data_IF_456097631686
#
_entry.id   IF_456097631686
#
_cell.length_a   1.000
_cell.length_b   1.000
_cell.length_c   1.000
_cell.angle_alpha   90.00
_cell.angle_beta   90.00
_cell.angle_gamma   90.00
#
_symmetry.space_group_name_H-M   'P 1'
#
loop_
_entity.id
_entity.type
_entity.pdbx_description
1 polymer ?
#
# COMPACT_ATOMS: atom_id res chain seq x y z
N UNK A 1 -28.58 9.77 -26.76
CA UNK A 1 -27.35 10.80 -26.03
C UNK A 1 -26.34 9.79 -26.12
N UNK A 2 -24.94 10.43 -26.16
CA UNK A 2 -23.90 9.50 -25.94
C UNK A 2 -24.43 9.66 -24.02
N UNK A 3 -23.59 8.17 -23.85
CA UNK A 3 -23.78 8.23 -22.50
C UNK A 3 -22.92 9.12 -21.77
N UNK A 4 -23.32 9.03 -20.33
CA UNK A 4 -22.37 10.48 -19.21
C UNK A 4 -22.44 9.43 -18.22
N UNK A 5 -21.58 9.49 -16.96
CA UNK A 5 -21.21 9.06 -15.99
C UNK A 5 -20.73 10.11 -14.92
N UNK A 6 -21.40 10.18 -13.46
CA UNK A 6 -21.03 11.35 -12.82
C UNK A 6 -19.59 10.83 -12.10
N UNK A 7 -18.98 11.70 -12.02
CA UNK A 7 -17.52 11.26 -11.53
C UNK A 7 -17.16 12.40 -10.17
N UNK A 8 -16.24 11.79 -9.28
CA UNK A 8 -15.68 12.90 -8.40
C UNK A 8 -14.45 12.77 -8.59
N UNK A 9 -13.32 14.00 -8.38
CA UNK A 9 -12.16 13.71 -8.25
C UNK A 9 -11.66 15.26 -7.54
N UNK A 10 -10.14 14.97 -7.23
CA UNK A 10 -9.69 16.11 -6.38
C UNK A 10 -9.07 17.19 -7.76
N UNK A 11 -9.68 18.33 -7.15
CA UNK A 11 -9.04 19.33 -8.01
C UNK A 11 -8.56 20.79 -7.30
N UNK A 12 -7.31 21.52 -8.03
CA UNK A 12 -6.42 22.61 -7.55
C UNK A 12 -7.40 23.92 -7.27
N UNK A 13 -7.73 24.44 -6.51
CA UNK A 13 -8.26 25.60 -6.39
C UNK A 13 -7.44 26.81 -5.47
N UNK A 14 -7.53 27.96 -5.61
CA UNK A 14 -7.40 28.97 -5.11
C UNK A 14 -6.49 28.65 -3.32
N UNK A 15 -7.54 27.82 -2.88
CA UNK A 15 -7.23 27.74 -1.30
C UNK A 15 -7.10 26.41 -1.13
N UNK A 16 -6.06 25.48 -1.84
CA UNK A 16 -6.09 23.98 -2.33
C UNK A 16 -6.67 23.35 -2.60
N UNK A 17 -6.38 22.16 -2.44
CA UNK A 17 -7.33 20.71 -3.56
C UNK A 17 -8.59 20.66 -2.80
N UNK A 18 -9.58 20.34 -3.35
CA UNK A 18 -11.06 19.99 -2.94
C UNK A 18 -11.81 19.34 -3.86
N UNK A 19 -12.76 18.44 -3.45
CA UNK A 19 -13.70 17.05 -4.47
C UNK A 19 -13.92 18.01 -5.34
N UNK A 20 -14.79 17.50 -6.76
CA UNK A 20 -15.04 18.61 -7.19
C UNK A 20 -16.12 17.32 -8.21
N UNK A 21 -17.28 17.41 -8.58
CA UNK A 21 -18.27 16.47 -8.85
C UNK A 21 -18.54 16.62 -10.54
N UNK A 22 -18.57 15.73 -11.25
CA UNK A 22 -19.14 16.44 -12.71
C UNK A 22 -19.37 15.40 -13.44
N UNK A 23 -20.35 15.47 -14.21
CA UNK A 23 -20.77 14.72 -15.54
C UNK A 23 -19.91 14.90 -16.36
N UNK A 24 -19.62 13.35 -17.10
CA UNK A 24 -18.43 13.66 -17.98
C UNK A 24 -18.92 12.61 -19.25
N UNK A 25 -18.48 12.70 -20.39
CA UNK A 25 -18.76 12.15 -21.41
C UNK A 25 -17.54 11.55 -21.97
N UNK A 26 -17.21 10.74 -23.24
CA UNK A 26 -16.42 10.42 -23.58
C UNK A 26 -15.23 11.76 -23.99
N UNK A 27 -13.65 11.42 -23.98
CA UNK A 27 -12.87 12.27 -24.25
C UNK A 27 -12.54 13.21 -23.28
N UNK A 28 -13.21 13.56 -21.98
CA UNK A 28 -13.28 13.91 -20.91
C UNK A 28 -12.10 14.00 -20.24
N UNK A 29 -11.41 14.85 -20.31
CA UNK A 29 -9.93 14.74 -19.71
C UNK A 29 -9.82 15.29 -17.88
N UNK A 30 -9.34 14.09 -17.55
CA UNK A 30 -9.48 15.10 -15.85
C UNK A 30 -8.08 15.71 -15.75
N UNK A 31 -7.11 15.66 -15.92
CA UNK A 31 -5.89 16.72 -15.81
C UNK A 31 -6.15 18.31 -15.94
N UNK A 32 -6.70 18.62 -16.98
CA UNK A 32 -7.09 20.05 -17.62
C UNK A 32 -8.38 20.11 -16.65
N UNK A 33 -9.13 18.98 -16.39
CA UNK A 33 -9.93 19.68 -15.13
C UNK A 33 -10.08 19.98 -14.17
N UNK A 34 -8.60 19.19 -13.57
CA UNK A 34 -8.48 19.02 -11.93
C UNK A 34 -7.92 20.45 -11.46
N UNK A 35 -7.25 21.18 -12.65
CA UNK A 35 -6.08 22.44 -12.23
C UNK A 35 -4.93 21.52 -12.60
N UNK A 36 -4.60 20.89 -13.24
CA UNK A 36 -3.55 20.10 -13.67
C UNK A 36 -2.32 19.33 -12.34
N UNK A 37 -3.61 18.82 -11.83
CA UNK A 37 -3.18 17.53 -10.51
C UNK A 37 -2.28 16.72 -11.12
N UNK A 38 -1.04 16.59 -10.92
CA UNK A 38 -0.13 15.24 -11.52
C UNK A 38 -0.81 14.18 -11.41
N UNK A 39 -1.51 13.55 -10.39
CA UNK A 39 -1.81 12.21 -10.37
C UNK A 39 -3.05 11.82 -11.90
N UNK A 40 -3.51 13.05 -12.54
CA UNK A 40 -4.10 13.04 -13.63
C UNK A 40 -3.40 13.06 -14.72
N UNK A 41 -2.24 13.14 -14.96
CA UNK A 41 -1.46 13.32 -15.96
C UNK A 41 -1.26 12.03 -16.77
N UNK A 42 -1.29 11.39 -16.65
CA UNK A 42 -1.17 9.73 -17.52
C UNK A 42 -2.53 9.33 -17.56
N UNK A 43 -2.79 9.56 -18.43
CA UNK A 43 -4.13 8.67 -19.47
C UNK A 43 -5.62 8.86 -18.96
N UNK A 44 -5.29 9.64 -17.73
CA UNK A 44 -6.69 9.92 -17.08
C UNK A 44 -7.68 10.52 -18.31
N UNK A 45 -8.47 10.15 -19.47
CA UNK A 45 -8.97 10.90 -20.35
C UNK A 45 -10.13 9.65 -20.12
N UNK A 46 -11.34 9.68 -20.77
CA UNK A 46 -12.69 8.83 -20.30
C UNK A 46 -12.61 8.83 -21.82
N UNK A 47 -12.03 7.04 -21.79
CA UNK A 47 -12.12 5.92 -23.11
C UNK A 47 -13.39 5.85 -23.33
N UNK A 48 -14.37 5.15 -22.39
CA UNK A 48 -15.42 4.76 -22.76
C UNK A 48 -16.15 4.57 -21.50
N UNK A 49 -17.55 5.13 -21.80
CA UNK A 49 -18.59 4.29 -20.31
C UNK A 49 -19.61 3.39 -20.75
N UNK A 50 -19.84 2.48 -19.86
CA UNK A 50 -20.75 1.62 -20.52
C UNK A 50 -22.25 1.51 -19.01
N UNK A 51 -22.71 1.35 -19.60
CA UNK A 51 -24.44 1.70 -18.45
C UNK A 51 -25.08 0.41 -18.23
N UNK A 52 -24.54 -0.34 -18.50
CA UNK A 52 -24.93 -1.89 -18.54
C UNK A 52 -24.45 -2.39 -16.80
N UNK A 53 -22.58 -1.79 -17.02
CA UNK A 53 -22.05 -2.51 -15.92
C UNK A 53 -21.78 -1.58 -14.91
N UNK A 54 -22.18 -0.42 -15.04
CA UNK A 54 -22.33 0.97 -14.86
C UNK A 54 -20.38 1.37 -14.52
N UNK A 55 -19.64 1.03 -15.29
CA UNK A 55 -18.56 1.27 -15.40
C UNK A 55 -18.16 2.83 -16.51
N UNK A 56 -16.72 3.17 -15.99
CA UNK A 56 -16.36 4.24 -16.57
C UNK A 56 -14.42 3.73 -17.18
N UNK A 57 -14.25 3.85 -17.97
CA UNK A 57 -12.83 3.10 -18.85
C UNK A 57 -11.91 4.27 -18.87
N UNK A 58 -10.62 4.70 -18.44
CA UNK A 58 -10.11 5.79 -18.77
C UNK A 58 -9.02 5.03 -20.35
N UNK A 59 -8.29 6.04 -21.01
CA UNK A 59 -7.23 5.91 -21.56
C UNK A 59 -5.91 4.85 -20.88
N UNK A 60 -5.25 5.02 -19.92
CA UNK A 60 -4.59 4.28 -19.18
C UNK A 60 -4.94 2.74 -18.70
N UNK A 61 -6.26 2.52 -19.49
CA UNK A 61 -6.47 1.43 -18.62
C UNK A 61 -7.29 1.23 -17.46
N UNK A 62 -7.17 1.80 -16.74
CA UNK A 62 -7.82 2.15 -15.44
C UNK A 62 -9.44 2.11 -16.06
N UNK A 63 -10.19 0.82 -14.73
CA UNK A 63 -11.27 1.16 -15.27
C UNK A 63 -12.36 0.83 -13.82
N UNK A 64 -13.18 1.47 -14.13
CA UNK A 64 -13.89 2.13 -12.26
C UNK A 64 -15.08 1.61 -12.66
N UNK A 65 -15.66 1.43 -11.93
CA UNK A 65 -17.21 0.94 -11.32
C UNK A 65 -18.35 1.78 -10.55
N UNK A 66 -19.54 1.92 -10.59
CA UNK A 66 -20.02 2.99 -9.66
C UNK A 66 -19.92 2.55 -8.43
N UNK A 67 -19.27 3.60 -7.63
CA UNK A 67 -19.31 3.60 -5.84
C UNK A 67 -17.70 3.14 -6.25
N UNK A 68 -16.70 3.09 -6.80
CA UNK A 68 -15.28 3.17 -6.61
C UNK A 68 -14.70 4.00 -6.50
N UNK A 69 -13.78 4.20 -6.12
CA UNK A 69 -12.69 5.29 -5.48
C UNK A 69 -11.34 4.80 -6.26
N UNK A 70 -10.93 5.97 -6.70
CA UNK A 70 -9.50 6.02 -7.68
C UNK A 70 -8.12 6.56 -6.33
N UNK A 71 -7.20 6.84 -6.32
CA UNK A 71 -6.30 7.70 -5.68
C UNK A 71 -5.77 6.87 -4.88
N UNK A 72 -5.95 7.62 -3.37
CA UNK A 72 -5.35 7.08 -2.46
C UNK A 72 -6.13 5.61 -1.75
N UNK A 73 -7.18 5.68 -1.87
CA UNK A 73 -7.64 4.14 -1.67
C UNK A 73 -7.26 3.15 -2.52
N UNK A 74 -6.99 3.29 -3.58
CA UNK A 74 -6.71 2.40 -5.04
C UNK A 74 -4.72 2.07 -4.27
N UNK A 75 -4.37 3.41 -4.22
CA UNK A 75 -3.02 2.98 -4.12
C UNK A 75 -2.61 2.18 -2.64
N UNK A 76 -3.45 2.36 -1.37
CA UNK A 76 -4.12 1.19 -0.03
C UNK A 76 -3.85 -0.19 -0.96
N UNK A 77 -5.14 -0.05 -1.62
CA UNK A 77 -5.39 -1.48 -1.81
C UNK A 77 -4.32 -1.98 -2.87
N UNK A 78 -3.26 -1.79 -3.91
CA UNK A 78 -2.12 -1.99 -4.83
C UNK A 78 -1.38 -2.48 -3.52
N UNK A 79 -1.14 -1.87 -2.36
CA UNK A 79 0.29 -1.69 -1.16
C UNK A 79 -0.87 -3.34 -0.26
N UNK A 80 -1.63 -3.21 -0.40
CA UNK A 80 -2.04 -4.52 0.40
C UNK A 80 -1.99 -5.97 -0.66
N UNK A 81 -2.40 -5.93 -1.73
CA UNK A 81 -2.05 -6.52 -2.74
C UNK A 81 -0.86 -7.32 -2.42
N UNK A 82 0.25 -6.33 -2.50
CA UNK A 82 1.59 -6.63 -3.04
C UNK A 82 2.24 -7.27 -1.25
N UNK A 83 1.81 -6.79 -0.15
CA UNK A 83 1.80 -7.21 0.98
C UNK A 83 1.69 -8.76 1.06
N UNK A 84 0.36 -8.91 0.57
CA UNK A 84 -0.18 -10.28 0.41
C UNK A 84 0.53 -11.45 -0.03
N UNK A 85 0.90 -10.55 -1.32
CA UNK A 85 1.46 -11.47 -2.38
C UNK A 85 2.63 -11.91 -2.10
N UNK A 86 4.02 -10.81 -1.31
CA UNK A 86 4.79 -11.44 -0.32
C UNK A 86 4.90 -12.37 0.67
N UNK A 87 3.86 -12.29 1.27
CA UNK A 87 3.49 -13.23 2.44
C UNK A 87 3.52 -14.57 1.51
N UNK A 88 2.60 -14.81 0.95
CA UNK A 88 2.39 -15.77 -0.13
C UNK A 88 3.60 -16.86 -0.27
N UNK A 89 4.40 -15.91 -1.31
CA UNK A 89 5.53 -16.11 -1.82
C UNK A 89 6.60 -16.57 -0.48
N UNK A 90 6.52 -15.76 0.57
CA UNK A 90 7.40 -15.85 1.68
C UNK A 90 6.72 -17.18 2.38
N UNK A 91 5.44 -17.69 3.07
CA UNK A 91 5.04 -18.73 3.61
C UNK A 91 5.47 -20.20 2.23
N UNK A 92 5.26 -19.99 1.00
CA UNK A 92 5.40 -21.64 0.44
C UNK A 92 6.81 -21.66 0.35
N UNK A 93 7.98 -20.64 0.11
CA UNK A 93 9.42 -20.86 -0.01
C UNK A 93 9.84 -21.34 1.67
N UNK A 94 9.32 -20.77 2.15
CA UNK A 94 9.37 -21.11 4.39
C UNK A 94 9.54 -22.23 4.22
N UNK A 95 8.13 -22.87 3.99
CA UNK A 95 7.65 -24.29 3.80
C UNK A 95 8.31 -25.55 3.27
N UNK A 96 9.32 -25.15 1.96
CA UNK A 96 10.18 -25.82 1.13
C UNK A 96 11.40 -26.55 2.00
N UNK A 97 11.52 -25.08 2.70
CA UNK A 97 13.19 -25.04 3.58
C UNK A 97 13.05 -24.98 4.85
N UNK A 98 11.96 -25.33 5.46
CA UNK A 98 11.52 -25.47 7.29
C UNK A 98 12.63 -26.39 7.42
N UNK A 99 12.35 -27.90 7.26
CA UNK A 99 12.77 -29.19 7.44
C UNK A 99 14.20 -29.21 7.22
N UNK A 100 14.57 -28.27 6.07
CA UNK A 100 16.69 -28.00 5.91
C UNK A 100 16.59 -27.09 7.12
N UNK A 101 15.99 -26.76 7.96
CA UNK A 101 16.57 -25.62 9.07
C UNK A 101 17.29 -24.45 8.50
N UNK A 102 16.36 -23.93 7.62
CA UNK A 102 17.23 -22.80 6.39
C UNK A 102 15.46 -21.84 6.87
N UNK A 103 16.33 -20.58 7.34
CA UNK A 103 14.91 -19.02 7.43
C UNK A 103 14.84 -18.58 6.06
N UNK A 104 13.79 -18.13 6.34
CA UNK A 104 14.05 -17.26 5.00
C UNK A 104 13.33 -15.91 5.28
N UNK A 105 13.60 -14.81 4.41
CA UNK A 105 13.51 -13.26 4.95
C UNK A 105 13.08 -12.79 3.85
N UNK A 106 12.18 -11.93 4.32
CA UNK A 106 11.47 -11.21 3.21
C UNK A 106 11.66 -9.74 3.60
N UNK A 107 12.05 -9.01 2.75
CA UNK A 107 12.56 -7.39 2.94
C UNK A 107 11.32 -6.38 2.14
N UNK A 108 10.40 -5.69 2.33
CA UNK A 108 9.52 -4.73 2.43
C UNK A 108 10.49 -3.47 2.78
N UNK A 109 10.66 -2.89 1.62
CA UNK A 109 10.68 -1.24 1.21
C UNK A 109 9.51 0.04 1.43
N UNK A 110 9.95 0.47 2.45
CA UNK A 110 8.90 1.29 2.63
C UNK A 110 9.33 3.22 2.46
N UNK A 111 8.21 3.91 2.27
CA UNK A 111 9.29 5.08 1.69
C UNK A 111 8.44 5.86 3.03
N UNK A 112 7.33 6.09 4.03
CA UNK A 112 7.43 6.84 5.33
C UNK A 112 7.35 5.38 6.53
N UNK A 113 8.34 6.14 7.42
CA UNK A 113 7.98 5.18 8.81
C UNK A 113 7.38 5.38 9.24
N UNK A 114 6.35 6.32 9.30
CA UNK A 114 4.83 6.48 9.81
C UNK A 114 3.75 5.97 9.34
N UNK A 115 4.34 5.00 8.00
CA UNK A 115 2.95 4.03 7.56
C UNK A 115 3.49 2.65 8.35
N UNK A 116 4.57 2.50 9.21
CA UNK A 116 4.93 1.83 9.35
C UNK A 116 4.52 1.49 11.02
N UNK A 117 5.38 2.64 11.79
CA UNK A 117 5.28 2.63 13.13
C UNK A 117 4.75 4.18 13.71
N UNK A 118 3.94 4.25 14.24
CA UNK A 118 3.30 5.45 14.83
C UNK A 118 4.17 5.79 16.13
N UNK A 119 3.59 6.89 16.76
CA UNK A 119 3.47 7.18 18.47
C UNK A 119 2.50 7.82 18.82
N UNK A 120 2.19 7.83 19.42
CA UNK A 120 1.33 8.78 20.49
C UNK A 120 2.12 10.01 21.38
N UNK A 121 0.98 10.98 21.68
CA UNK A 121 1.52 11.71 22.60
C UNK A 121 2.30 11.56 23.76
N UNK A 122 2.16 10.62 24.10
CA UNK A 122 3.08 10.24 25.52
C UNK A 122 3.86 9.49 24.76
N UNK A 123 4.39 8.89 23.52
CA UNK A 123 5.31 8.58 22.95
C UNK A 123 5.24 6.84 22.91
N UNK A 124 4.15 6.33 23.16
CA UNK A 124 3.96 5.05 23.01
C UNK A 124 3.83 4.48 22.09
N UNK A 125 4.42 3.87 21.22
CA UNK A 125 4.67 3.14 19.75
C UNK A 125 3.20 2.21 19.76
N UNK A 126 2.71 2.57 18.24
CA UNK A 126 1.75 2.00 17.45
C UNK A 126 2.07 1.78 16.29
N UNK A 127 1.42 0.80 15.87
CA UNK A 127 1.47 0.62 14.18
C UNK A 127 1.34 1.64 13.27
N UNK A 128 1.50 1.31 12.38
CA UNK A 128 1.22 2.77 10.92
C UNK A 128 0.15 1.26 10.23
N UNK A 129 -0.10 2.28 9.12
CA UNK A 129 -0.99 1.15 8.51
C UNK A 129 -0.51 0.33 7.53
N UNK A 130 0.55 -0.14 7.28
CA UNK A 130 1.42 -0.94 6.74
C UNK A 130 1.54 -1.94 7.61
N UNK A 131 2.08 -1.87 8.97
CA UNK A 131 2.04 -3.15 9.92
C UNK A 131 0.65 -3.56 9.55
N UNK A 132 -0.60 -2.67 10.20
CA UNK A 132 -1.96 -3.37 10.12
C UNK A 132 -2.20 -4.21 9.15
N UNK A 133 -2.52 -3.55 7.66
CA UNK A 133 -2.26 -4.20 6.49
C UNK A 133 -1.50 -5.82 6.74
N UNK A 134 -0.10 -5.78 7.13
CA UNK A 134 0.73 -6.93 7.29
C UNK A 134 -0.06 -7.82 7.99
N UNK A 135 -0.59 -7.20 9.68
CA UNK A 135 -0.87 -8.63 10.29
C UNK A 135 -2.29 -9.02 10.05
N UNK A 136 -2.79 -7.93 9.57
CA UNK A 136 -4.45 -8.63 8.64
C UNK A 136 -4.10 -9.35 7.67
N UNK A 137 -3.37 -9.36 6.84
CA UNK A 137 -3.56 -10.21 5.76
C UNK A 137 -2.85 -11.63 5.98
N UNK A 138 -1.67 -11.13 7.24
CA UNK A 138 -1.24 -12.60 7.65
C UNK A 138 -1.90 -13.46 8.05
N UNK A 139 -2.83 -12.89 9.02
CA UNK A 139 -3.73 -13.76 9.58
C UNK A 139 -4.91 -13.90 8.77
N UNK A 140 -5.30 -13.55 7.96
CA UNK A 140 -6.09 -14.16 6.72
C UNK A 140 -5.47 -15.04 6.00
N UNK A 141 -5.02 -15.48 5.51
CA UNK A 141 -3.74 -16.38 4.94
C UNK A 141 -3.39 -17.49 5.94
N UNK A 142 -3.29 -17.52 7.04
CA UNK A 142 -3.24 -18.60 8.03
C UNK A 142 -4.13 -19.11 7.96
N UNK A 143 -5.33 -18.01 8.72
CA UNK A 143 -6.57 -19.06 8.47
C UNK A 143 -7.49 -19.73 7.39
N UNK A 144 -6.83 -19.49 6.20
CA UNK A 144 -7.39 -19.87 4.84
C UNK A 144 -6.81 -21.14 4.19
N UNK A 145 -4.90 -21.06 4.86
CA UNK A 145 -4.19 -22.05 4.37
C UNK A 145 -4.66 -23.86 4.62
N UNK A 146 -4.88 -24.43 3.62
CA UNK A 146 -4.62 -25.39 3.67
C UNK A 146 -3.73 -26.61 4.46
N UNK A 147 -3.82 -27.55 5.17
CA UNK A 147 -3.35 -28.36 6.16
C UNK A 147 -3.06 -29.37 5.16
N UNK A 148 -1.94 -29.38 4.75
CA UNK A 148 -1.58 -30.77 4.13
C UNK A 148 -0.66 -31.97 4.74
N UNK A 149 -0.98 -32.90 4.44
CA UNK A 149 -0.04 -34.01 5.33
C UNK A 149 1.43 -33.94 5.11
N UNK A 150 2.08 -34.19 5.93
CA UNK A 150 3.58 -33.94 6.80
C UNK A 150 3.66 -32.77 7.06
N UNK A 151 2.58 -31.18 7.02
CA UNK A 151 3.25 -30.15 7.21
C UNK A 151 3.01 -29.41 8.64
N UNK A 152 3.08 -31.35 9.51
CA UNK A 152 2.37 -30.96 11.01
C UNK A 152 3.32 -30.17 11.53
N UNK A 153 4.71 -30.12 11.59
CA UNK A 153 5.36 -29.47 12.23
C UNK A 153 5.71 -27.90 12.15
N UNK A 154 5.15 -28.01 10.23
CA UNK A 154 5.39 -26.63 10.11
C UNK A 154 4.46 -25.40 10.67
N UNK A 155 3.39 -25.78 10.36
CA UNK A 155 2.00 -25.37 10.89
C UNK A 155 1.72 -25.29 12.17
N UNK A 156 2.26 -26.31 13.30
CA UNK A 156 2.84 -25.66 14.53
C UNK A 156 3.63 -24.51 15.04
N UNK A 157 4.74 -24.78 13.75
CA UNK A 157 5.62 -23.80 14.29
C UNK A 157 4.95 -22.02 13.96
N UNK A 158 4.34 -22.15 12.52
CA UNK A 158 3.30 -20.83 12.57
C UNK A 158 2.04 -20.79 13.95
N UNK A 159 1.52 -21.47 13.91
CA UNK A 159 0.65 -21.45 15.00
C UNK A 159 1.16 -20.58 16.52
N UNK A 160 2.41 -21.05 16.65
CA UNK A 160 2.74 -20.16 17.83
C UNK A 160 3.20 -19.16 17.64
N UNK A 161 3.56 -18.60 16.72
CA UNK A 161 4.16 -16.92 16.79
C UNK A 161 2.67 -15.90 16.30
N UNK A 162 2.63 -15.39 16.77
CA UNK A 162 1.70 -13.86 16.91
C UNK A 162 1.93 -13.74 15.12
N UNK A 163 0.91 -12.46 14.56
CA UNK A 163 1.34 -11.91 13.61
C UNK A 163 2.43 -10.60 13.95
N UNK A 164 1.95 -10.35 14.85
CA UNK A 164 2.99 -9.10 15.29
C UNK A 164 4.39 -9.24 15.60
N UNK A 165 4.58 -10.42 16.00
CA UNK A 165 6.41 -11.17 15.97
C UNK A 165 6.88 -11.52 15.22
N UNK A 166 6.53 -11.51 13.32
CA UNK A 166 6.48 -12.12 12.63
C UNK A 166 7.38 -11.07 11.17
N UNK A 167 6.92 -9.82 12.01
CA UNK A 167 8.14 -8.85 11.22
C UNK A 167 8.40 -7.69 12.07
N UNK A 168 9.66 -7.12 11.39
CA UNK A 168 10.32 -5.71 12.52
C UNK A 168 10.30 -4.61 11.48
N UNK A 169 10.45 -3.49 11.96
CA UNK A 169 11.50 -2.29 11.23
C UNK A 169 12.18 -2.28 11.44
N UNK A 170 13.80 -1.88 10.25
CA UNK A 170 14.61 -1.69 10.21
C UNK A 170 14.84 -0.05 9.96
N UNK A 171 14.78 1.24 11.09
CA UNK A 171 15.07 2.55 10.43
C UNK A 171 16.04 2.75 11.49
N UNK A 172 16.33 4.44 10.89
CA UNK A 172 16.97 5.10 11.54
C UNK A 172 16.28 5.52 12.77
N UNK A 173 16.60 6.03 13.92
CA UNK A 173 16.47 6.61 14.94
C UNK A 173 16.81 8.16 15.82
N UNK A 174 15.46 9.02 15.92
CA UNK A 174 15.87 10.06 16.68
C UNK A 174 16.43 10.06 17.94
N UNK A 175 17.47 11.10 18.53
CA UNK A 175 17.51 10.80 20.29
C UNK A 175 17.06 10.98 21.27
N UNK A 176 15.79 10.83 20.95
CA UNK A 176 14.59 9.70 21.73
C UNK A 176 14.30 8.16 21.64
N UNK A 177 15.44 7.60 21.07
CA UNK A 177 14.86 6.06 20.59
C UNK A 177 13.50 6.12 19.43
N UNK A 178 13.00 7.13 18.60
CA UNK A 178 12.11 6.72 18.14
C UNK A 178 12.54 6.64 16.81
N UNK A 179 11.78 5.69 15.65
CA UNK A 179 11.94 5.23 14.58
C UNK A 179 11.63 6.53 13.43
N UNK A 180 12.49 6.92 12.54
CA UNK A 180 12.10 8.16 12.07
C UNK A 180 12.77 8.09 10.31
N UNK A 181 12.13 9.00 9.77
CA UNK A 181 12.75 8.94 8.48
C UNK A 181 13.81 9.86 8.38
N UNK A 182 14.95 8.83 7.61
CA UNK A 182 16.36 9.22 7.44
C UNK A 182 16.08 10.98 6.77
N UNK A 183 16.78 11.85 7.46
CA UNK A 183 16.99 13.43 6.69
C UNK A 183 17.89 13.17 5.64
N UNK A 184 17.76 13.31 4.24
CA UNK A 184 18.15 13.48 3.45
C UNK A 184 18.68 15.21 3.48
N UNK A 185 20.47 15.11 4.15
CA UNK A 185 20.90 16.77 4.47
C UNK A 185 20.86 17.03 2.85
N UNK A 186 20.66 18.26 3.04
CA UNK A 186 21.29 19.27 1.74
C UNK A 186 22.83 19.59 1.67
N UNK A 187 23.07 19.22 2.64
CA UNK A 187 25.33 19.64 2.76
C UNK A 187 25.80 18.47 2.05
N UNK A 188 26.38 18.81 0.97
CA UNK A 188 27.66 18.38 0.38
C UNK A 188 28.82 17.36 1.67
N UNK A 189 28.94 16.33 1.21
CA UNK A 189 29.66 15.46 2.09
C UNK A 189 28.94 14.50 3.41
N UNK A 190 28.46 13.68 2.80
CA UNK A 190 28.95 12.12 3.05
C UNK A 190 28.69 11.26 4.06
N UNK A 191 27.89 11.44 4.82
CA UNK A 191 26.82 10.52 5.83
C UNK A 191 25.48 10.52 5.60
N UNK A 192 24.71 9.82 5.12
CA UNK A 192 23.40 9.97 5.48
C UNK A 192 23.47 8.87 6.80
N UNK A 193 22.31 9.56 7.59
CA UNK A 193 21.65 8.77 8.86
C UNK A 193 22.01 7.35 9.18
N UNK A 194 21.99 6.87 8.14
CA UNK A 194 21.42 5.19 7.66
C UNK A 194 22.78 4.59 7.92
N UNK A 195 24.14 5.13 7.60
CA UNK A 195 25.53 4.68 8.09
C UNK A 195 25.64 4.27 8.81
N UNK A 196 25.11 4.90 10.39
CA UNK A 196 25.12 5.29 11.56
C UNK A 196 24.31 4.10 12.27
N UNK A 197 23.64 3.74 11.75
CA UNK A 197 22.32 1.93 11.77
C UNK A 197 22.98 0.73 11.80
N UNK A 198 24.48 0.56 11.07
CA UNK A 198 25.52 -0.97 10.78
C UNK A 198 26.24 -1.30 11.95
#
# INVERSE_FOLDING_TARGET
ADPTATIQFDCKGASGIRKKTATVGIGYNLYDNSGNLDEYKVGFVVKSIDGRDNSVEFLNGIKIFAGDVIGKVSEDQLRRIQIRETILSHLERERQLFHKGIKVLSLFFIDEVAKYKQYDEAGHPFNGIYADMFEEEYNDILSSMQREIGDEDYIRYLDAISAHDTHAGYFSVDKKGKMTDSKLSDKKEGTSDDIDAY
#
